data_IF_095344533250
#
_entry.id   IF_095344533250
#
_cell.length_a   1.000
_cell.length_b   1.000
_cell.length_c   1.000
_cell.angle_alpha   90.00
_cell.angle_beta   90.00
_cell.angle_gamma   90.00
#
_symmetry.space_group_name_H-M   'P 1'
#
loop_
_entity.id
_entity.type
_entity.pdbx_description
1 polymer ?
#
# COMPACT_ATOMS: atom_id res chain seq x y z
N UNK A 1 10.26 -5.23 13.50
CA UNK A 1 10.35 -4.59 12.71
C UNK A 1 10.99 -4.71 11.41
N UNK A 2 10.41 -6.03 11.00
CA UNK A 2 11.18 -6.58 9.42
C UNK A 2 10.02 -5.98 8.94
N UNK A 3 9.28 -6.18 9.12
CA UNK A 3 7.98 -6.08 7.99
C UNK A 3 7.71 -4.72 7.94
N UNK A 4 6.98 -4.13 6.45
CA UNK A 4 6.90 -2.84 6.30
C UNK A 4 5.81 -2.37 7.01
N UNK A 5 4.40 -3.25 7.61
CA UNK A 5 3.49 -3.27 7.66
C UNK A 5 3.79 -2.60 9.62
N UNK A 6 4.92 -3.89 10.18
CA UNK A 6 5.11 -3.13 11.33
C UNK A 6 5.96 -2.02 11.40
N UNK A 7 6.53 -1.55 10.54
CA UNK A 7 7.38 0.10 10.70
C UNK A 7 5.95 0.52 10.31
N UNK A 8 5.44 0.60 9.49
CA UNK A 8 4.13 1.99 9.40
C UNK A 8 3.29 1.67 11.10
N UNK A 9 3.11 0.93 11.48
CA UNK A 9 2.44 0.69 13.14
C UNK A 9 3.41 1.51 13.82
N UNK A 10 4.37 2.30 13.95
CA UNK A 10 5.61 2.52 14.56
C UNK A 10 5.28 3.97 14.56
N UNK A 11 4.37 4.26 13.79
CA UNK A 11 4.35 5.79 12.75
C UNK A 11 2.92 6.61 13.39
N UNK A 12 1.59 5.56 14.74
CA UNK A 12 0.55 6.07 14.84
C UNK A 12 0.55 7.61 15.34
N UNK A 13 1.26 7.83 16.07
CA UNK A 13 1.77 9.52 16.84
C UNK A 13 2.39 9.79 16.40
N UNK A 14 2.82 10.20 14.87
CA UNK A 14 3.73 11.05 14.30
C UNK A 14 2.83 12.12 14.05
N UNK A 15 3.57 13.60 13.90
CA UNK A 15 2.97 14.89 13.41
C UNK A 15 2.16 14.78 12.70
N UNK A 16 1.36 15.41 12.63
CA UNK A 16 0.45 15.49 11.20
C UNK A 16 1.02 16.31 10.12
N UNK A 17 2.10 16.70 10.30
CA UNK A 17 2.37 17.69 9.77
C UNK A 17 3.29 16.81 8.48
N UNK A 18 3.66 15.78 8.97
CA UNK A 18 4.25 14.78 8.01
C UNK A 18 3.28 13.60 7.37
N UNK A 19 3.40 14.11 6.31
CA UNK A 19 2.39 13.38 5.15
C UNK A 19 2.47 11.82 5.14
N UNK A 20 1.95 11.10 4.11
CA UNK A 20 1.36 9.79 4.40
C UNK A 20 2.84 9.56 3.49
N UNK A 21 2.87 9.99 2.42
CA UNK A 21 3.98 9.50 1.77
C UNK A 21 5.39 9.45 2.27
N UNK A 22 5.35 10.62 2.87
CA UNK A 22 6.57 10.71 3.79
C UNK A 22 6.95 9.48 4.65
N UNK A 23 6.01 9.16 5.55
CA UNK A 23 5.90 8.27 6.53
C UNK A 23 6.42 7.05 5.76
N UNK A 24 5.56 6.44 4.40
CA UNK A 24 5.96 5.10 3.58
C UNK A 24 6.93 5.15 3.11
N UNK A 25 7.36 6.44 2.80
CA UNK A 25 9.11 6.31 1.97
C UNK A 25 9.94 6.28 3.02
N UNK A 26 9.64 6.67 4.21
CA UNK A 26 10.89 6.23 5.83
C UNK A 26 10.37 4.34 5.91
N UNK A 27 9.16 3.67 6.03
CA UNK A 27 8.87 2.84 6.13
C UNK A 27 9.55 2.10 4.56
N UNK A 28 9.40 2.20 3.21
CA UNK A 28 10.36 1.11 2.41
C UNK A 28 11.83 1.14 2.94
N UNK A 29 12.66 2.58 2.86
CA UNK A 29 13.81 2.80 2.96
C UNK A 29 14.41 1.94 4.69
N UNK A 30 13.09 1.05 5.60
CA UNK A 30 14.12 0.35 6.58
C UNK A 30 13.54 1.33 7.93
N UNK A 31 13.11 2.50 7.90
CA UNK A 31 13.18 2.78 8.85
C UNK A 31 11.71 3.38 9.44
N UNK A 32 11.20 2.74 11.07
CA UNK A 32 10.45 2.85 11.86
C UNK A 32 10.79 3.56 12.94
N UNK A 33 9.74 4.06 13.68
CA UNK A 33 9.72 5.17 14.67
C UNK A 33 10.16 4.51 16.17
N UNK A 34 11.23 5.22 16.99
CA UNK A 34 11.94 4.58 18.38
C UNK A 34 11.26 5.65 19.14
N UNK A 35 10.86 6.69 19.32
CA UNK A 35 10.68 7.63 20.43
C UNK A 35 9.64 8.40 19.74
N UNK A 36 8.24 8.18 20.96
CA UNK A 36 7.25 9.19 20.71
C UNK A 36 6.80 10.14 21.80
N UNK A 37 6.22 11.49 21.90
CA UNK A 37 5.80 11.86 23.31
C UNK A 37 6.65 13.06 23.78
N UNK A 38 7.71 13.17 24.06
CA UNK A 38 8.52 14.08 24.65
C UNK A 38 10.24 14.96 24.26
N UNK A 39 10.29 13.25 23.31
CA UNK A 39 12.47 13.39 22.70
C UNK A 39 11.83 13.47 21.63
N UNK A 40 11.76 14.63 20.85
CA UNK A 40 11.56 14.23 19.22
C UNK A 40 11.07 13.50 18.36
N UNK A 41 11.10 13.47 17.30
CA UNK A 41 10.61 12.11 16.42
C UNK A 41 12.29 11.66 15.82
N UNK A 42 12.59 10.41 16.29
CA UNK A 42 13.70 9.72 16.28
C UNK A 42 13.48 8.41 14.91
N UNK A 43 14.14 8.20 13.96
CA UNK A 43 13.15 7.22 13.23
C UNK A 43 14.57 6.15 13.29
N UNK A 44 14.80 4.93 13.05
CA UNK A 44 15.53 4.12 13.53
C UNK A 44 15.90 3.01 11.83
N UNK A 45 17.39 2.48 11.18
CA UNK A 45 16.52 1.85 10.31
C UNK A 45 17.39 0.35 10.57
N UNK A 46 16.36 -0.34 9.79
CA UNK A 46 16.75 -1.86 10.68
C UNK A 46 17.78 -2.40 9.78
N UNK A 47 18.47 -2.17 8.65
CA UNK A 47 18.94 -2.15 7.88
C UNK A 47 20.98 -1.83 8.18
N UNK A 48 20.65 -0.79 9.13
CA UNK A 48 21.99 -0.09 9.11
C UNK A 48 22.25 0.10 10.52
N UNK A 49 21.05 0.03 11.59
CA UNK A 49 21.15 0.95 12.81
C UNK A 49 21.38 2.35 12.64
N UNK A 50 21.35 2.69 12.09
CA UNK A 50 21.21 4.37 12.07
C UNK A 50 20.17 4.91 12.35
N UNK A 51 20.12 6.33 13.42
CA UNK A 51 19.19 6.86 13.99
C UNK A 51 19.22 8.52 13.27
N UNK A 52 17.95 8.75 12.84
CA UNK A 52 18.06 9.86 12.34
C UNK A 52 16.43 11.05 13.46
N UNK A 53 17.00 12.40 13.57
CA UNK A 53 16.02 13.33 14.48
C UNK A 53 16.03 14.45 13.71
N UNK A 54 15.00 15.39 14.26
CA UNK A 54 15.03 16.60 13.42
C UNK A 54 14.18 16.75 12.47
N UNK A 55 13.58 16.07 12.00
CA UNK A 55 12.64 16.14 10.43
C UNK A 55 12.04 17.30 10.33
N UNK A 56 12.57 17.50 9.19
CA UNK A 56 11.50 18.67 8.52
C UNK A 56 10.62 18.11 7.55
N UNK A 57 9.64 18.93 7.13
CA UNK A 57 8.90 18.75 6.06
C UNK A 57 9.19 18.86 4.32
N UNK A 58 10.43 19.50 4.37
CA UNK A 58 11.24 19.75 3.06
C UNK A 58 11.80 18.31 3.19
N UNK A 59 12.27 17.61 4.36
CA UNK A 59 13.41 16.50 3.81
C UNK A 59 12.85 15.25 3.00
N UNK A 60 13.92 15.03 1.75
CA UNK A 60 13.77 13.43 1.24
C UNK A 60 14.63 12.72 2.48
N UNK A 61 13.85 11.45 2.90
CA UNK A 61 13.53 10.54 3.27
C UNK A 61 15.28 9.76 2.74
N UNK A 62 15.14 9.73 1.44
CA UNK A 62 16.17 8.98 0.59
C UNK A 62 17.62 9.72 0.54
N UNK A 63 17.27 10.84 0.55
CA UNK A 63 18.62 11.41 0.83
C UNK A 63 19.19 12.09 1.74
N UNK A 64 18.48 11.87 3.13
CA UNK A 64 18.96 11.67 4.06
C UNK A 64 19.58 10.38 4.41
N UNK A 65 18.84 9.17 4.42
CA UNK A 65 19.65 8.00 4.56
C UNK A 65 20.61 7.64 4.00
N UNK A 66 20.62 8.11 2.86
CA UNK A 66 22.14 7.82 1.76
C UNK A 66 23.44 8.04 2.83
N UNK A 67 23.90 8.85 3.17
CA UNK A 67 24.85 9.18 4.26
C UNK A 67 24.92 8.10 5.25
N UNK A 68 24.20 7.58 5.36
CA UNK A 68 24.63 6.00 6.27
C UNK A 68 24.96 5.20 6.55
N UNK A 69 26.17 4.92 5.46
CA UNK A 69 26.29 3.62 4.83
C UNK A 69 25.32 2.42 4.58
N UNK A 70 24.31 2.83 4.36
CA UNK A 70 23.39 1.73 4.79
C UNK A 70 23.37 0.87 3.53
N UNK A 71 23.45 -0.61 3.60
CA UNK A 71 23.40 -1.67 2.56
C UNK A 71 22.17 -1.91 1.68
N UNK A 72 21.61 -1.05 2.06
CA UNK A 72 20.39 -0.88 0.71
C UNK A 72 20.58 0.14 -0.46
N UNK A 73 22.07 1.44 -0.17
CA UNK A 73 22.41 2.13 -1.34
C UNK A 73 23.98 1.39 -1.75
N UNK A 74 23.88 -0.60 -1.39
CA UNK A 74 25.11 -1.12 -2.10
C UNK A 74 24.69 -1.87 -2.54
N UNK A 75 23.44 -2.20 -3.25
CA UNK A 75 22.62 -3.31 -3.63
C UNK A 75 23.21 -4.25 -5.27
N UNK A 76 23.81 -2.74 -5.65
CA UNK A 76 25.05 -3.41 -6.64
C UNK A 76 26.08 -4.32 -6.06
N UNK A 77 26.44 -4.93 -5.48
CA UNK A 77 27.25 -5.70 -4.57
C UNK A 77 26.83 -6.42 -4.07
N UNK A 78 27.60 -7.71 -4.25
CA UNK A 78 27.09 -9.24 -3.39
C UNK A 78 27.03 -8.84 -2.10
N UNK A 79 28.09 -8.08 -1.60
CA UNK A 79 27.91 -7.93 0.22
C UNK A 79 26.70 -6.90 0.60
N UNK A 80 26.09 -6.47 -0.01
CA UNK A 80 25.38 -5.38 0.12
C UNK A 80 24.19 -5.80 -0.02
N UNK A 81 24.02 -7.10 -0.95
CA UNK A 81 22.53 -7.46 -0.87
C UNK A 81 22.74 -9.12 -0.12
N UNK A 82 23.88 -9.36 0.31
CA UNK A 82 23.55 -10.16 1.41
C UNK A 82 23.76 -9.54 2.88
N UNK A 83 23.96 -8.93 3.00
CA UNK A 83 23.47 -7.88 4.41
C UNK A 83 21.95 -7.39 4.39
N UNK A 84 21.24 -7.32 3.37
CA UNK A 84 19.77 -6.95 3.56
C UNK A 84 18.95 -8.24 3.60
N UNK A 85 19.25 -9.34 2.72
CA UNK A 85 18.80 -10.50 2.63
C UNK A 85 19.06 -11.71 3.93
N UNK A 86 20.14 -10.97 4.99
CA UNK A 86 20.29 -11.83 6.10
C UNK A 86 19.18 -11.68 6.92
N UNK A 87 18.66 -10.78 7.05
CA UNK A 87 17.32 -9.83 8.04
C UNK A 87 16.34 -10.91 7.50
N UNK A 88 16.01 -11.91 6.05
CA UNK A 88 14.93 -12.40 5.72
C UNK A 88 15.51 -14.17 5.73
N UNK A 89 16.39 -14.08 6.31
CA UNK A 89 17.10 -15.87 5.81
C UNK A 89 16.71 -15.92 4.20
N UNK A 90 16.96 -15.18 3.60
CA UNK A 90 17.21 -15.50 2.32
C UNK A 90 18.35 -15.41 0.82
N UNK A 91 18.33 -16.25 -0.08
CA UNK A 91 19.77 -16.58 -0.75
C UNK A 91 19.48 -16.66 -2.27
N UNK A 92 19.67 -16.41 -2.77
CA UNK A 92 19.68 -16.38 -4.23
C UNK A 92 20.87 -16.42 -4.88
N UNK A 93 21.06 -16.93 -6.12
CA UNK A 93 21.84 -17.09 -6.83
C UNK A 93 22.11 -15.48 -7.90
N UNK A 94 21.01 -15.25 -8.05
CA UNK A 94 20.52 -13.78 -8.76
C UNK A 94 20.85 -13.13 -7.83
N UNK A 95 20.77 -11.50 -7.92
CA UNK A 95 21.05 -10.10 -7.90
C UNK A 95 19.49 -9.80 -7.14
N UNK A 96 18.89 -10.57 -6.76
CA UNK A 96 17.08 -10.31 -5.73
C UNK A 96 17.64 -10.27 -4.47
N UNK A 97 16.99 -9.32 -3.97
CA UNK A 97 16.94 -9.04 -2.80
C UNK A 97 15.38 -9.38 -2.10
N UNK A 98 15.18 -10.01 -0.95
CA UNK A 98 14.01 -10.13 -0.03
C UNK A 98 13.60 -9.79 1.06
N UNK A 99 12.60 -8.92 1.00
CA UNK A 99 11.78 -7.87 1.99
C UNK A 99 10.35 -8.60 2.64
N UNK A 100 10.36 -7.80 3.95
CA UNK A 100 9.16 -8.70 4.40
C UNK A 100 8.00 -7.30 3.93
N UNK A 101 7.12 -7.04 3.44
CA UNK A 101 6.14 -6.17 3.54
C UNK A 101 4.85 -6.59 4.68
N UNK A 102 4.46 -7.34 4.98
CA UNK A 102 3.28 -7.97 5.61
C UNK A 102 4.16 -9.30 6.44
N UNK A 103 3.31 -9.26 7.81
CA UNK A 103 4.50 -10.32 8.88
C UNK A 103 4.29 -11.56 8.40
N UNK A 104 5.86 -12.48 8.25
CA UNK A 104 5.69 -13.77 7.60
C UNK A 104 5.61 -13.76 6.08
N UNK A 105 5.24 -12.81 5.50
CA UNK A 105 5.34 -12.54 3.79
C UNK A 105 6.43 -12.07 3.37
N UNK A 106 7.63 -12.87 2.66
CA UNK A 106 8.49 -12.31 1.86
C UNK A 106 8.66 -11.93 0.35
N UNK A 107 8.87 -10.88 0.16
CA UNK A 107 8.96 -10.58 -1.26
C UNK A 107 9.97 -10.36 -1.70
N UNK A 108 10.27 -11.34 -3.11
CA UNK A 108 11.21 -11.28 -3.81
C UNK A 108 11.79 -10.09 -5.09
N UNK A 109 12.31 -9.10 -4.66
CA UNK A 109 12.61 -7.93 -5.49
C UNK A 109 13.63 -8.33 -6.19
N UNK A 110 13.61 -8.69 -7.45
CA UNK A 110 14.80 -8.74 -8.71
C UNK A 110 14.71 -7.88 -9.39
N UNK A 111 15.80 -7.20 -9.71
CA UNK A 111 15.87 -6.20 -10.99
C UNK A 111 15.20 -6.53 -12.47
N UNK A 112 15.77 -7.81 -12.92
CA UNK A 112 14.81 -8.56 -14.27
C UNK A 112 13.77 -9.07 -14.02
N UNK A 113 13.37 -9.46 -12.98
CA UNK A 113 12.01 -9.93 -12.63
C UNK A 113 10.62 -8.73 -12.23
N UNK A 114 11.61 -8.30 -11.45
CA UNK A 114 10.46 -7.09 -10.96
C UNK A 114 10.44 -6.10 -12.06
N UNK A 115 11.04 -5.70 -13.02
CA UNK A 115 10.65 -4.81 -14.00
C UNK A 115 9.33 -4.44 -14.88
N UNK A 116 9.00 -6.34 -14.50
CA UNK A 116 7.57 -6.24 -15.40
C UNK A 116 6.34 -7.00 -15.01
N UNK A 117 6.25 -7.00 -13.56
CA UNK A 117 5.46 -8.15 -12.22
C UNK A 117 4.35 -7.09 -12.23
N UNK A 118 3.53 -6.70 -12.79
CA UNK A 118 2.46 -6.14 -12.21
C UNK A 118 1.69 -7.35 -10.75
N UNK A 119 1.97 -6.27 -9.76
CA UNK A 119 1.93 -7.45 -8.37
C UNK A 119 0.12 -7.05 -8.60
N UNK A 120 -0.62 -7.09 -9.23
CA UNK A 120 -1.85 -7.38 -9.01
C UNK A 120 -2.51 -9.06 -8.72
N UNK A 121 -1.23 -9.87 -8.99
CA UNK A 121 -1.36 -11.47 -8.58
C UNK A 121 -0.35 -11.46 -7.66
N UNK A 122 -0.22 -11.02 -6.09
CA UNK A 122 0.63 -11.27 -4.66
C UNK A 122 1.07 -12.65 -5.17
N UNK A 123 0.46 -13.52 -5.47
CA UNK A 123 1.53 -15.13 -5.63
C UNK A 123 2.06 -14.94 -6.24
N UNK A 124 1.94 -14.44 -7.82
CA UNK A 124 2.55 -14.51 -9.21
C UNK A 124 3.90 -13.93 -8.36
N UNK A 125 4.05 -12.94 -7.74
CA UNK A 125 4.82 -12.09 -7.01
C UNK A 125 5.88 -12.67 -6.07
N UNK A 126 5.25 -13.91 -5.54
CA UNK A 126 6.46 -14.56 -4.22
C UNK A 126 6.55 -15.58 -4.60
N UNK A 127 6.29 -15.65 -6.77
CA UNK A 127 6.74 -17.15 -7.20
C UNK A 127 8.03 -16.08 -7.75
N UNK A 128 9.55 -16.76 -7.61
CA UNK A 128 11.07 -15.89 -7.89
C UNK A 128 11.65 -17.59 -8.78
N UNK A 129 12.30 -17.90 -9.64
CA UNK A 129 12.40 -18.80 -10.10
C UNK A 129 13.94 -17.81 -10.16
N UNK A 130 15.20 -17.92 -10.23
CA UNK A 130 16.57 -17.71 -10.12
C UNK A 130 16.47 -16.84 -11.56
N UNK A 131 16.89 -15.85 -12.09
CA UNK A 131 17.36 -15.77 -13.45
C UNK A 131 18.82 -15.30 -13.92
N UNK A 132 19.02 -15.12 -15.05
CA UNK A 132 20.17 -14.12 -15.34
C UNK A 132 20.32 -12.65 -15.49
N UNK A 133 20.40 -12.18 -14.32
CA UNK A 133 19.80 -10.95 -13.88
C UNK A 133 21.17 -10.05 -13.79
N UNK A 134 21.03 -8.95 -14.81
CA UNK A 134 21.90 -8.03 -15.67
C UNK A 134 22.45 -7.52 -14.51
N UNK A 135 23.74 -6.64 -14.92
CA UNK A 135 24.06 -5.70 -13.67
C UNK A 135 23.16 -4.69 -13.64
N UNK A 136 23.78 -4.53 -11.66
CA UNK A 136 22.93 -3.71 -10.96
C UNK A 136 23.55 -2.59 -11.26
N UNK A 137 23.39 -1.45 -11.57
CA UNK A 137 24.46 0.34 -11.42
C UNK A 137 24.21 0.51 -9.89
N UNK A 138 25.57 1.32 -9.74
CA UNK A 138 25.57 2.03 -8.69
C UNK A 138 24.34 3.02 -8.07
N UNK A 139 23.93 2.63 -6.93
CA UNK A 139 22.57 3.66 -6.69
C UNK A 139 22.94 5.19 -6.24
N UNK A 140 22.77 5.74 -7.32
CA UNK A 140 22.42 7.33 -7.82
C UNK A 140 21.17 8.12 -7.55
N UNK A 141 21.19 9.25 -7.38
CA UNK A 141 19.75 9.78 -7.65
C UNK A 141 19.34 10.45 -9.08
N UNK A 142 20.17 10.14 -10.15
CA UNK A 142 19.93 10.02 -11.44
C UNK A 142 19.83 8.74 -11.91
N UNK A 143 20.03 7.69 -11.44
CA UNK A 143 20.04 6.31 -11.80
C UNK A 143 18.72 5.67 -12.22
N UNK A 144 18.48 5.18 -13.60
CA UNK A 144 17.59 4.27 -13.98
C UNK A 144 17.72 2.80 -13.31
N UNK A 145 17.28 2.67 -12.37
CA UNK A 145 17.73 1.68 -11.00
C UNK A 145 16.86 1.14 -10.71
N UNK A 146 15.73 -0.32 -10.63
CA UNK A 146 14.75 -0.72 -10.33
C UNK A 146 14.51 -0.84 -8.77
N UNK A 147 16.00 -0.74 -8.50
CA UNK A 147 15.99 -0.69 -6.64
C UNK A 147 15.58 1.09 -6.09
N UNK A 148 16.01 1.74 -6.73
CA UNK A 148 15.90 3.43 -6.48
C UNK A 148 14.24 3.95 -6.60
N UNK A 149 13.91 3.05 -7.73
CA UNK A 149 12.18 3.31 -7.35
C UNK A 149 11.60 2.85 -6.89
N UNK A 150 11.85 1.46 -6.28
CA UNK A 150 11.50 1.16 -5.15
C UNK A 150 11.53 1.70 -3.76
N UNK A 151 12.94 1.93 -3.53
CA UNK A 151 12.90 2.82 -2.28
C UNK A 151 13.18 4.35 -2.49
N UNK A 152 12.55 5.45 -3.32
CA UNK A 152 12.23 6.31 -3.40
C UNK A 152 9.84 6.22 -3.37
N UNK A 153 9.46 5.16 -3.32
CA UNK A 153 8.35 5.08 -3.32
C UNK A 153 7.60 5.03 -4.05
N UNK A 154 8.12 4.69 -5.63
CA UNK A 154 7.76 4.50 -6.84
C UNK A 154 6.18 3.65 -6.93
N UNK A 155 6.12 2.78 -5.97
CA UNK A 155 5.61 1.37 -5.60
C UNK A 155 4.45 1.55 -4.35
N UNK A 156 4.72 2.57 -3.49
CA UNK A 156 4.49 2.68 -2.27
C UNK A 156 2.48 2.49 -2.04
N UNK A 157 1.88 2.66 -3.17
CA UNK A 157 0.51 3.17 -3.24
C UNK A 157 -0.16 1.27 -3.55
N UNK A 158 1.36 0.68 -4.45
CA UNK A 158 0.69 -0.57 -4.44
C UNK A 158 0.93 -1.53 -3.70
N UNK A 159 1.92 -1.22 -2.61
CA UNK A 159 2.16 -1.91 -1.05
C UNK A 159 1.02 -1.51 -0.52
N UNK A 160 0.74 -0.70 -0.14
CA UNK A 160 -0.77 -0.47 0.73
C UNK A 160 -1.63 -1.19 0.56
N UNK A 161 -1.82 -1.19 -1.10
CA UNK A 161 -3.27 -1.70 -1.50
C UNK A 161 -2.98 -3.75 -1.30
N UNK A 162 -1.84 -3.50 -0.89
CA UNK A 162 -1.61 -5.11 -0.68
C UNK A 162 -1.71 -5.45 0.54
N UNK A 163 -1.17 -4.31 1.50
CA UNK A 163 -1.43 -4.84 3.43
C UNK A 163 -2.68 -4.29 3.18
N UNK A 164 -3.62 -3.79 2.68
CA UNK A 164 -5.05 -4.03 2.95
C UNK A 164 -5.49 -4.38 1.71
N UNK A 165 -5.61 -5.70 1.84
CA UNK A 165 -6.73 -6.26 0.59
C UNK A 165 -7.54 -5.82 1.14
N UNK A 166 -8.61 -5.30 0.23
CA UNK A 166 -9.85 -4.82 0.02
C UNK A 166 -10.62 -6.20 0.83
N UNK A 167 -10.80 -6.11 1.68
CA UNK A 167 -11.82 -7.34 2.13
C UNK A 167 -12.91 -6.80 1.74
N UNK A 168 -13.34 -7.99 1.07
CA UNK A 168 -14.71 -7.64 0.15
C UNK A 168 -16.04 -7.88 1.70
N UNK A 169 -15.72 -7.42 2.93
CA UNK A 169 -16.22 -7.65 4.17
C UNK A 169 -17.65 -6.59 3.38
N UNK A 170 -18.42 -7.01 2.68
CA UNK A 170 -19.71 -6.16 2.84
C UNK A 170 -19.94 -6.04 4.01
N UNK A 171 -20.12 -4.90 4.95
CA UNK A 171 -21.17 -4.38 6.40
C UNK A 171 -22.30 -5.08 6.18
N UNK A 172 -23.01 -5.71 7.20
CA UNK A 172 -24.09 -5.80 7.67
C UNK A 172 -25.20 -4.87 7.01
N UNK A 173 -24.92 -3.61 6.86
CA UNK A 173 -25.96 -2.62 6.73
C UNK A 173 -26.22 -2.41 4.98
N UNK A 174 -24.39 -2.81 4.21
CA UNK A 174 -24.65 -2.72 2.91
C UNK A 174 -25.28 -3.93 2.11
N UNK A 175 -24.98 -5.49 2.81
CA UNK A 175 -26.14 -6.62 2.70
C UNK A 175 -27.39 -6.64 2.83
N UNK A 176 -28.11 -5.61 3.62
CA UNK A 176 -29.69 -5.29 3.83
C UNK A 176 -29.49 -4.54 1.86
N UNK A 177 -29.16 -3.74 1.85
CA UNK A 177 -29.28 -3.05 0.53
C UNK A 177 -28.65 -3.67 -0.86
N UNK A 178 -27.88 -4.85 -1.24
CA UNK A 178 -27.61 -5.50 -1.66
C UNK A 178 -28.44 -6.56 -2.28
N UNK A 179 -29.31 -7.02 -0.98
CA UNK A 179 -30.12 -8.21 -0.97
C UNK A 179 -31.53 -7.42 -1.45
N UNK A 180 -32.12 -6.29 -0.78
CA UNK A 180 -32.98 -5.60 -1.57
C UNK A 180 -32.88 -4.90 -3.29
N UNK A 181 -31.70 -4.87 -3.23
CA UNK A 181 -31.45 -4.58 -5.20
C UNK A 181 -31.19 -5.22 -5.91
N UNK A 182 -30.75 -7.10 -5.28
CA UNK A 182 -31.11 -8.43 -6.27
C UNK A 182 -32.31 -8.43 -6.18
N UNK A 183 -33.16 -8.38 -5.20
CA UNK A 183 -34.50 -8.78 -4.88
C UNK A 183 -35.64 -8.07 -6.17
N UNK A 184 -35.28 -6.67 -6.04
CA UNK A 184 -35.71 -5.61 -7.03
C UNK A 184 -35.48 -5.95 -8.66
N UNK A 185 -34.44 -6.52 -9.00
CA UNK A 185 -33.66 -7.33 -10.15
C UNK A 185 -34.53 -7.64 -10.97
N UNK A 186 -35.59 -8.48 -10.84
CA UNK A 186 -36.43 -9.69 -11.08
C UNK A 186 -35.70 -10.56 -11.98
N UNK A 187 -34.36 -10.49 -11.73
CA UNK A 187 -33.73 -11.42 -12.73
C UNK A 187 -33.44 -12.75 -12.50
N UNK A 188 -33.16 -13.69 -13.66
CA UNK A 188 -32.72 -15.13 -13.36
C UNK A 188 -31.50 -15.36 -12.57
N UNK A 189 -31.11 -16.33 -12.08
CA UNK A 189 -29.83 -17.12 -10.99
C UNK A 189 -28.91 -17.23 -12.07
N UNK A 190 -28.64 -17.08 -13.05
CA UNK A 190 -28.11 -17.25 -14.55
C UNK A 190 -27.56 -15.61 -15.41
N UNK A 191 -28.25 -14.68 -14.51
CA UNK A 191 -28.03 -13.14 -15.25
C UNK A 191 -26.66 -12.96 -14.79
N UNK A 192 -25.47 -12.27 -15.61
CA UNK A 192 -24.63 -11.56 -14.88
C UNK A 192 -25.01 -10.74 -13.74
N UNK A 193 -24.12 -10.93 -12.75
CA UNK A 193 -24.43 -9.86 -11.48
C UNK A 193 -24.25 -8.98 -11.90
N UNK A 194 -23.54 -8.14 -12.58
CA UNK A 194 -23.75 -6.45 -12.99
C UNK A 194 -24.98 -6.10 -13.46
N UNK A 195 -25.57 -6.65 -14.52
CA UNK A 195 -26.58 -6.36 -14.89
C UNK A 195 -27.98 -6.48 -13.47
N UNK A 196 -27.91 -7.65 -12.96
CA UNK A 196 -28.76 -7.56 -12.07
C UNK A 196 -28.65 -6.72 -11.23
N UNK A 197 -27.42 -6.11 -11.30
CA UNK A 197 -27.15 -5.11 -10.04
C UNK A 197 -27.51 -3.97 -10.62
N UNK A 198 -27.44 -3.25 -12.05
CA UNK A 198 -28.24 -2.26 -12.37
C UNK A 198 -29.22 -2.38 -12.85
N UNK A 199 -29.98 -2.83 -12.69
CA UNK A 199 -31.55 -3.55 -12.94
C UNK A 199 -31.87 -2.94 -11.68
N UNK A 200 -31.35 -3.38 -10.73
CA UNK A 200 -32.54 -3.00 -9.02
C UNK A 200 -31.95 -1.67 -8.76
N UNK A 201 -30.96 -1.33 -9.26
CA UNK A 201 -30.61 0.05 -8.76
C UNK A 201 -31.28 0.96 -9.84
N UNK A 202 -31.46 1.01 -10.53
CA UNK A 202 -32.45 1.49 -11.95
C UNK A 202 -33.66 1.44 -11.27
N UNK A 203 -34.21 0.35 -10.24
CA UNK A 203 -35.75 0.62 -9.94
C UNK A 203 -35.79 0.57 -8.54
N UNK A 204 -34.92 1.01 -8.02
CA UNK A 204 -34.65 1.75 -6.17
C UNK A 204 -34.75 2.95 -6.85
N UNK A 205 -33.86 3.90 -7.54
CA UNK A 205 -33.78 5.61 -8.13
C UNK A 205 -35.09 5.70 -8.43
N UNK A 206 -36.24 5.20 -9.17
CA UNK A 206 -37.68 5.48 -9.55
C UNK A 206 -38.22 5.54 -8.35
N UNK A 207 -38.30 4.68 -7.48
CA UNK A 207 -38.85 4.57 -6.01
C UNK A 207 -38.59 5.64 -5.44
N UNK A 208 -37.03 5.98 -4.94
CA UNK A 208 -36.87 7.52 -4.36
C UNK A 208 -37.35 8.27 -4.74
N UNK A 209 -37.27 8.87 -6.20
CA UNK A 209 -37.78 10.05 -7.02
C UNK A 209 -39.45 9.70 -7.02
N UNK A 210 -40.10 8.58 -6.42
CA UNK A 210 -41.32 8.75 -6.73
C UNK A 210 -41.89 9.67 -4.97
N UNK A 211 -40.95 9.03 -4.18
CA UNK A 211 -41.22 9.35 -2.54
C UNK A 211 -40.93 10.62 -2.49
N UNK A 212 -39.70 11.20 -2.90
CA UNK A 212 -39.68 12.26 -3.15
C UNK A 212 -40.76 13.61 -3.35
N UNK A 213 -41.56 12.87 -4.87
CA UNK A 213 -42.47 13.82 -5.22
C UNK A 213 -43.62 13.99 -4.57
N UNK A 214 -44.25 12.49 -3.73
CA UNK A 214 -45.13 12.39 -2.45
C UNK A 214 -44.78 13.16 -1.49
N UNK A 215 -43.80 13.73 -1.09
CA UNK A 215 -42.87 14.35 0.22
C UNK A 215 -43.74 15.73 -0.24
N UNK A 216 -42.79 16.42 -1.44
CA UNK A 216 -42.86 17.55 -1.56
C UNK A 216 -44.55 17.94 -1.89
N UNK A 217 -45.51 17.45 -2.06
CA UNK A 217 -46.96 17.41 -2.49
C UNK A 217 -47.49 17.33 -1.20
N UNK A 218 -46.97 16.92 -0.18
CA UNK A 218 -47.80 16.58 1.21
C UNK A 218 -46.88 18.30 2.13
N UNK A 219 -46.03 18.62 1.81
CA UNK A 219 -45.75 20.15 2.26
C UNK A 219 -46.04 21.24 1.64
N UNK A 220 -46.33 20.71 0.41
CA UNK A 220 -46.78 22.08 -0.42
C UNK A 220 -48.76 22.09 0.20
N UNK A 221 -48.83 20.70 0.32
CA UNK A 221 -50.88 21.08 0.96
C UNK A 221 -50.81 21.58 2.58
N UNK A 222 -49.80 21.21 2.95
CA UNK A 222 -49.80 21.69 4.65
C UNK A 222 -49.81 23.22 4.62
N UNK A 223 -49.01 23.49 3.56
CA UNK A 223 -48.34 25.08 3.61
C UNK A 223 -49.56 25.68 2.91
N UNK A 224 -50.94 25.12 1.91
CA UNK A 224 -52.03 25.89 1.80
C UNK A 224 -52.91 25.56 2.96
N UNK A 225 -53.20 25.22 3.93
CA UNK A 225 -53.86 25.11 5.04
C UNK A 225 -53.73 25.96 6.55
N UNK A 226 -52.11 26.70 5.80
CA UNK A 226 -52.11 27.84 7.06
C UNK A 226 -52.56 29.13 6.71
#
# INVERSE_FOLDING_TARGET
>A
MLSFEERLATFQNWPRKFTETFINNLCVLGHYSIKELTEGFITKCIYCDSEHDNWDINDDPFTEHKNSNCPIFSLHTKIGREKVNSLTNFSCSCKAICIELRKNTKFIFCPSCGRNKEFSDIESALVHSCCDCVSVKKITAKSNNYYVDFFKGRYNSMILQYLNPKSLSINESDLDLIEYVVSNSNTSLLSPAIESIEIGLNKLAKEIESECVKIEKEKISKIELV
#
